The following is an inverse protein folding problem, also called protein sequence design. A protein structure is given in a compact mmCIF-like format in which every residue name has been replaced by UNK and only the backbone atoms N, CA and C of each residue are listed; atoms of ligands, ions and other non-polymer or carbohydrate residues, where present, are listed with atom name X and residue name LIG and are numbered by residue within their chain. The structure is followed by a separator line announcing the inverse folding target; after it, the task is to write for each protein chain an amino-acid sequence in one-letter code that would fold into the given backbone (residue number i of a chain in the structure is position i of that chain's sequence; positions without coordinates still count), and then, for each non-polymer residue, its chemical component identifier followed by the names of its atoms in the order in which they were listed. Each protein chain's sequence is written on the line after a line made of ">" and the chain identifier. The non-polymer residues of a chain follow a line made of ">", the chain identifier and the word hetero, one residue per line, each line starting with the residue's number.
data_IF_519773772348
#
_entry.id   IF_519773772348
#
_cell.length_a   1.000
_cell.length_b   1.000
_cell.length_c   1.000
_cell.angle_alpha   90.00
_cell.angle_beta   90.00
_cell.angle_gamma   90.00
#
_symmetry.space_group_name_H-M   'P 1'
#
loop_
_entity.id
_entity.type
_entity.pdbx_description
1 polymer ?
#
# COMPACT_ATOMS: atom_id res chain seq x y z
N UNK A 1 -11.86 14.17 5.45
CA UNK A 1 -10.98 13.87 5.14
C UNK A 1 -10.01 13.79 5.79
N UNK A 2 -9.25 12.99 5.78
CA UNK A 2 -7.95 12.88 6.46
C UNK A 2 -6.92 13.63 6.04
N UNK A 3 -6.32 14.55 6.94
CA UNK A 3 -5.23 15.29 6.75
C UNK A 3 -4.22 15.59 5.82
N UNK A 4 -4.00 16.32 4.95
CA UNK A 4 -2.99 15.98 3.63
C UNK A 4 -1.27 15.87 4.56
N UNK A 5 -0.43 15.77 4.38
CA UNK A 5 0.97 15.80 4.84
C UNK A 5 1.43 16.99 5.50
N UNK A 6 1.86 17.38 5.94
CA UNK A 6 2.55 18.92 6.54
C UNK A 6 3.90 18.75 6.31
N UNK A 7 4.39 19.96 5.41
CA UNK A 7 5.98 19.80 5.09
C UNK A 7 7.00 19.32 6.04
N UNK A 8 6.89 19.48 7.32
CA UNK A 8 7.79 18.99 8.46
C UNK A 8 7.32 16.85 8.20
N UNK A 9 6.66 16.52 8.04
CA UNK A 9 6.40 15.46 7.91
C UNK A 9 6.48 14.50 6.62
N UNK A 10 7.26 15.34 5.45
CA UNK A 10 8.16 14.95 4.59
C UNK A 10 9.25 14.23 5.45
N UNK A 11 9.70 15.28 6.53
CA UNK A 11 11.19 15.05 6.60
C UNK A 11 11.46 13.79 7.84
N UNK A 12 10.48 13.09 8.08
CA UNK A 12 10.20 11.64 9.17
C UNK A 12 11.14 10.66 8.14
N UNK A 13 11.83 10.59 9.34
CA UNK A 13 12.75 8.90 9.00
C UNK A 13 11.70 8.38 8.76
N UNK A 14 12.41 7.05 7.99
CA UNK A 14 11.18 5.37 7.34
C UNK A 14 12.19 4.56 8.14
N UNK A 15 11.08 3.85 8.73
CA UNK A 15 12.40 2.50 9.31
C UNK A 15 11.83 1.24 8.48
N UNK A 16 10.83 1.33 8.37
CA UNK A 16 10.06 0.02 7.60
C UNK A 16 8.89 0.54 6.45
N UNK A 17 8.60 -0.38 5.63
CA UNK A 17 7.97 -0.15 4.67
C UNK A 17 6.48 -1.22 4.61
N UNK A 18 5.75 -0.83 5.48
CA UNK A 18 4.93 -2.03 5.59
C UNK A 18 3.53 -2.15 5.02
N UNK A 19 3.75 -3.08 3.93
CA UNK A 19 2.14 -3.90 3.22
C UNK A 19 1.43 -4.32 3.30
N UNK A 20 0.07 -3.65 4.24
CA UNK A 20 -0.93 -4.03 4.33
C UNK A 20 -2.28 -4.52 3.51
N UNK A 21 -2.95 -5.54 3.99
CA UNK A 21 -3.84 -6.41 3.37
C UNK A 21 -4.84 -5.54 4.32
N UNK A 22 -6.04 -4.62 3.70
CA UNK A 22 -7.29 -4.12 4.48
C UNK A 22 -8.30 -5.22 3.94
N UNK A 23 -9.09 -5.04 5.33
CA UNK A 23 -10.71 -5.72 4.93
C UNK A 23 -11.34 -4.01 4.46
N UNK A 24 -12.58 -4.10 3.16
CA UNK A 24 -13.16 -3.11 3.42
C UNK A 24 -14.69 -3.70 3.86
N UNK A 25 -14.99 -4.56 4.17
CA UNK A 25 -15.93 -5.24 4.94
C UNK A 25 -16.70 -6.22 3.86
N UNK A 26 -18.02 -6.70 4.19
CA UNK A 26 -18.90 -7.19 2.96
C UNK A 26 -19.37 -6.20 2.32
N UNK A 27 -19.54 -6.49 0.70
CA UNK A 27 -20.28 -5.93 0.18
C UNK A 27 -21.97 -6.44 0.12
N UNK A 28 -21.96 -7.64 -0.18
CA UNK A 28 -23.39 -7.52 0.31
C UNK A 28 -23.61 -8.92 1.03
N UNK A 29 -25.12 -9.11 1.89
CA UNK A 29 -24.66 -9.99 2.94
C UNK A 29 -25.04 -11.46 2.58
N UNK A 30 -24.69 -11.90 1.54
CA UNK A 30 -24.53 -12.90 0.86
C UNK A 30 -22.90 -13.30 1.01
N UNK A 31 -21.96 -12.51 0.92
CA UNK A 31 -20.88 -12.26 0.74
C UNK A 31 -20.07 -13.53 1.66
N UNK A 32 -20.21 -14.42 1.67
CA UNK A 32 -18.66 -15.03 2.59
C UNK A 32 -17.39 -14.83 3.02
N UNK A 33 -16.90 -13.48 2.15
CA UNK A 33 -15.89 -13.15 2.37
C UNK A 33 -15.91 -11.37 2.32
N UNK A 34 -14.99 -10.87 3.07
CA UNK A 34 -14.61 -8.98 2.80
C UNK A 34 -13.98 -8.93 1.70
N UNK A 35 -14.45 -7.51 0.52
CA UNK A 35 -13.38 -7.66 -0.01
C UNK A 35 -12.16 -6.91 0.84
N UNK A 36 -11.25 -7.27 -0.03
CA UNK A 36 -9.91 -6.37 0.43
C UNK A 36 -9.42 -4.84 -0.63
N UNK A 37 -8.96 -4.58 -0.05
CA UNK A 37 -7.49 -3.45 -0.40
C UNK A 37 -6.19 -3.20 0.07
N UNK A 38 -5.14 -2.81 -0.44
CA UNK A 38 -3.80 -3.10 -0.75
C UNK A 38 -3.82 -1.44 -0.28
N UNK A 39 -2.62 -1.40 0.65
CA UNK A 39 -1.96 -0.06 0.80
C UNK A 39 -0.71 -0.15 1.61
N UNK A 40 0.41 0.83 1.44
CA UNK A 40 1.58 0.93 1.65
C UNK A 40 1.51 2.12 3.37
N UNK A 41 2.52 1.53 4.35
CA UNK A 41 2.76 2.27 5.68
C UNK A 41 4.02 2.62 5.47
N UNK A 42 4.59 3.75 5.43
CA UNK A 42 5.66 4.08 6.23
C UNK A 42 5.73 3.96 7.80
N UNK A 43 6.99 3.67 7.98
CA UNK A 43 6.58 3.39 9.70
C UNK A 43 7.50 4.57 9.90
N UNK A 44 7.46 5.84 10.93
CA UNK A 44 8.02 6.80 11.10
C UNK A 44 8.55 6.80 12.31
N UNK A 45 8.33 5.90 13.31
CA UNK A 45 8.31 5.44 14.32
C UNK A 45 7.21 6.03 15.53
N UNK A 46 7.50 5.90 16.79
CA UNK A 46 6.79 6.24 17.92
C UNK A 46 5.01 5.92 17.71
N UNK A 47 4.89 4.81 17.02
CA UNK A 47 3.80 4.16 16.87
C UNK A 47 2.84 5.16 15.75
N UNK A 48 3.81 5.82 14.96
CA UNK A 48 3.13 6.59 14.05
C UNK A 48 3.23 6.09 12.58
N UNK A 49 2.46 6.82 11.09
CA UNK A 49 2.94 6.02 10.39
C UNK A 49 2.46 7.19 9.10
N UNK A 50 2.93 7.17 7.88
CA UNK A 50 2.28 8.11 6.55
C UNK A 50 1.90 6.76 5.95
N UNK A 51 0.85 6.79 5.08
CA UNK A 51 -0.13 5.63 4.69
C UNK A 51 -0.05 5.96 2.95
N UNK A 52 0.59 5.45 2.38
CA UNK A 52 0.43 5.52 0.86
C UNK A 52 -0.68 4.84 0.13
N UNK A 53 -1.85 5.41 -0.38
CA UNK A 53 -2.95 4.85 -0.81
C UNK A 53 -3.03 5.34 -2.13
N UNK A 54 -3.54 3.96 -3.28
CA UNK A 54 -4.61 4.85 -4.07
C UNK A 54 -5.81 4.06 -4.21
N UNK A 55 -6.65 5.13 -4.31
CA UNK A 55 -8.15 4.41 -4.31
C UNK A 55 -9.12 4.52 -5.54
N UNK A 56 -10.06 3.72 -6.02
CA UNK A 56 -10.74 4.41 -6.74
C UNK A 56 -11.95 5.62 -5.68
N UNK A 57 -11.75 7.01 -6.48
CA UNK A 57 -12.72 8.20 -5.82
C UNK A 57 -14.41 7.35 -6.02
N UNK A 58 -15.09 7.24 -7.02
CA UNK A 58 -15.82 6.89 -7.08
C UNK A 58 -16.70 5.72 -8.04
N UNK A 59 -17.80 4.77 -7.79
CA UNK A 59 -18.21 3.16 -8.58
C UNK A 59 -18.20 3.54 -9.75
N UNK A 60 -17.64 4.66 -10.47
CA UNK A 60 -17.55 4.79 -12.21
C UNK A 60 -16.12 5.36 -12.55
N UNK A 61 -15.48 5.72 -11.58
CA UNK A 61 -14.10 6.42 -12.07
C UNK A 61 -13.49 5.04 -12.55
N UNK A 62 -12.70 5.57 -13.31
CA UNK A 62 -11.16 4.31 -13.77
C UNK A 62 -10.32 4.33 -13.06
N UNK A 63 -9.68 6.24 -13.37
CA UNK A 63 -8.59 6.77 -12.45
C UNK A 63 -8.47 6.13 -10.89
N UNK A 64 -7.52 6.17 -10.37
CA UNK A 64 -7.24 6.12 -9.05
C UNK A 64 -6.79 7.18 -8.60
N UNK A 65 -7.65 7.73 -7.41
CA UNK A 65 -6.90 8.59 -6.28
C UNK A 65 -5.97 8.42 -5.54
N UNK A 66 -4.37 9.07 -5.39
CA UNK A 66 -3.58 8.18 -5.18
C UNK A 66 -3.73 9.51 -3.54
N UNK A 67 -3.70 9.22 -2.48
CA UNK A 67 -3.29 9.96 -1.01
C UNK A 67 -2.27 9.57 -0.57
N UNK A 68 -1.93 10.50 0.05
CA UNK A 68 -0.43 10.27 1.56
C UNK A 68 -1.30 11.21 2.88
N UNK A 69 -1.69 10.12 3.56
CA UNK A 69 -1.84 10.22 4.89
C UNK A 69 -1.18 10.08 6.35
N UNK A 70 -1.02 10.94 7.07
CA UNK A 70 -0.65 10.85 8.64
C UNK A 70 -1.60 10.03 9.30
N UNK A 71 -1.20 8.88 9.95
CA UNK A 71 -1.65 8.30 10.79
C UNK A 71 -1.04 8.12 12.35
N UNK A 72 -1.94 8.14 12.98
CA UNK A 72 -1.28 8.26 14.80
C UNK A 72 -1.41 7.08 14.87
N UNK A 73 -0.78 6.12 13.93
CA UNK A 73 -0.69 4.16 14.90
C UNK A 73 0.29 4.04 13.50
N UNK A 74 0.35 2.77 13.70
CA UNK A 74 1.63 2.01 13.15
C UNK A 74 0.76 0.50 11.94
N UNK A 75 -0.26 0.23 12.70
CA UNK A 75 -1.32 -0.87 12.24
C UNK A 75 -2.35 -0.51 12.63
N UNK A 76 -3.37 -0.66 11.04
CA UNK A 76 -4.64 -0.06 11.28
C UNK A 76 -6.02 -1.12 11.66
N UNK A 77 -6.48 -0.74 12.12
CA UNK A 77 -7.87 -1.34 12.79
C UNK A 77 -8.60 -2.61 11.63
N UNK A 78 -8.33 -1.76 10.39
CA UNK A 78 -9.04 -2.76 9.58
C UNK A 78 -7.68 -3.80 8.82
N UNK A 79 -6.58 -3.71 9.36
CA UNK A 79 -5.79 -4.43 8.86
C UNK A 79 -5.82 -6.08 9.27
N UNK A 80 -6.08 -6.86 7.81
CA UNK A 80 -5.75 -8.53 8.10
C UNK A 80 -4.43 -9.17 8.09
N UNK A 81 -3.38 -8.74 6.99
CA UNK A 81 -2.15 -9.06 7.13
C UNK A 81 -1.15 -8.19 6.40
N UNK A 82 -0.36 -7.98 7.09
CA UNK A 82 0.96 -6.84 6.85
C UNK A 82 2.47 -8.01 6.85
N UNK A 83 2.98 -6.91 5.82
CA UNK A 83 4.43 -7.77 5.72
C UNK A 83 5.27 -6.16 5.73
N UNK A 84 6.30 -6.48 6.48
CA UNK A 84 7.24 -6.01 6.85
C UNK A 84 8.59 -5.56 6.06
N UNK A 85 8.61 -4.74 4.99
CA UNK A 85 9.83 -5.03 4.67
C UNK A 85 11.15 -3.46 5.27
N UNK A 86 12.58 -3.52 5.29
CA UNK A 86 13.36 -3.24 6.30
C UNK A 86 13.26 -2.08 5.24
N UNK A 87 13.74 -0.79 5.86
CA UNK A 87 14.33 0.38 4.99
C UNK A 87 15.68 0.69 5.28
N UNK A 88 16.41 1.17 4.25
CA UNK A 88 17.69 1.39 4.43
C UNK A 88 18.01 2.91 5.34
N UNK A 89 18.89 2.84 6.34
CA UNK A 89 19.16 4.28 6.93
C UNK A 89 18.82 5.35 5.99
N UNK A 90 18.66 6.29 6.45
CA UNK A 90 18.26 7.98 5.92
C UNK A 90 17.12 7.98 5.36
N UNK A 91 16.42 6.90 4.62
CA UNK A 91 15.10 6.67 3.79
C UNK A 91 13.95 8.06 4.88
N UNK A 92 13.73 8.77 4.02
CA UNK A 92 12.73 9.97 4.57
C UNK A 92 11.29 10.08 3.45
N UNK A 93 10.20 10.33 4.08
CA UNK A 93 8.47 10.34 3.82
C UNK A 93 9.11 11.03 2.22
N UNK A 94 9.67 12.35 2.34
CA UNK A 94 9.96 12.51 1.18
C UNK A 94 10.72 11.83 -0.02
N UNK A 95 11.24 11.12 0.10
CA UNK A 95 12.09 10.46 -0.91
C UNK A 95 11.34 9.28 -1.61
N UNK A 96 10.27 8.85 -0.29
CA UNK A 96 9.34 7.79 -1.57
C UNK A 96 8.63 8.60 -2.23
N UNK A 97 7.86 9.83 -1.57
CA UNK A 97 6.78 10.27 -2.21
C UNK A 97 6.91 11.16 -3.34
N UNK A 98 8.33 11.85 -3.53
CA UNK A 98 9.30 12.15 -4.53
C UNK A 98 9.34 11.11 -5.53
N UNK A 99 10.22 9.89 -5.18
CA UNK A 99 9.80 8.75 -6.34
C UNK A 99 8.66 8.35 -7.37
N UNK A 100 7.39 8.19 -6.51
CA UNK A 100 6.19 7.90 -6.92
C UNK A 100 5.72 8.93 -7.44
N UNK A 101 6.24 10.27 -7.57
CA UNK A 101 6.14 11.71 -8.21
C UNK A 101 6.57 11.52 -9.60
N UNK A 102 7.55 11.39 -9.47
CA UNK A 102 8.47 11.65 -10.68
C UNK A 102 8.89 10.28 -11.52
N UNK A 103 8.32 8.59 -10.94
CA UNK A 103 7.81 7.89 -11.63
C UNK A 103 6.71 7.97 -12.39
N UNK A 104 5.55 8.97 -11.86
CA UNK A 104 4.08 9.27 -12.48
C UNK A 104 2.99 8.44 -12.21
N UNK A 105 3.61 7.16 -10.55
CA UNK A 105 2.82 6.40 -9.88
C UNK A 105 1.84 6.96 -9.49
N UNK A 106 1.18 8.37 -9.71
CA UNK A 106 -0.19 9.00 -9.32
C UNK A 106 -1.18 8.59 -10.35
N UNK A 107 -0.58 8.50 -11.61
CA UNK A 107 -1.11 8.67 -12.72
C UNK A 107 -1.58 6.88 -12.95
N UNK A 108 -2.24 6.77 -11.97
CA UNK A 108 -2.95 4.97 -12.22
C UNK A 108 -4.08 4.87 -12.72
N UNK A 109 -4.76 4.34 -13.42
CA UNK A 109 -6.19 3.59 -14.27
C UNK A 109 -5.98 2.13 -13.76
N UNK A 110 -7.26 2.17 -12.58
CA UNK A 110 -7.47 1.08 -12.43
C UNK A 110 -7.72 -0.30 -13.21
N UNK A 111 -7.55 -1.65 -12.65
CA UNK A 111 -8.31 -2.74 -13.84
C UNK A 111 -9.59 -2.73 -13.64
N UNK A 112 -10.09 -2.64 -14.40
CA UNK A 112 -11.51 -3.17 -14.70
C UNK A 112 -12.71 -3.72 -13.69
N UNK A 113 -12.05 -4.95 -12.83
CA UNK A 113 -12.21 -5.78 -11.59
C UNK A 113 -12.18 -4.83 -10.60
N UNK A 114 -11.86 -3.74 -10.34
CA UNK A 114 -11.67 -3.10 -9.17
C UNK A 114 -10.32 -3.06 -8.07
N UNK A 115 -9.85 -4.38 -8.12
CA UNK A 115 -9.11 -4.72 -7.95
C UNK A 115 -7.53 -4.45 -7.92
N UNK A 116 -6.97 -3.59 -8.99
CA UNK A 116 -5.67 -2.70 -9.10
C UNK A 116 -5.33 -2.75 -7.81
N UNK A 117 -5.63 -2.26 -6.89
CA UNK A 117 -4.36 -1.14 -6.15
C UNK A 117 -3.36 -2.35 -5.55
N UNK A 118 -3.49 -4.01 -5.35
CA UNK A 118 -2.60 -4.63 -5.40
C UNK A 118 -1.31 -4.36 -6.40
N UNK A 119 -1.67 -4.39 -7.43
CA UNK A 119 -1.08 -4.13 -8.33
C UNK A 119 -0.25 -2.87 -8.79
N UNK A 120 -0.81 -1.97 -8.37
CA UNK A 120 -0.48 -0.51 -8.07
C UNK A 120 0.97 -0.45 -6.76
N UNK A 121 0.58 -1.68 -5.73
CA UNK A 121 1.09 -1.45 -4.39
C UNK A 121 2.59 -2.34 -4.68
N UNK A 122 2.36 -3.41 -5.57
CA UNK A 122 3.74 -4.25 -5.83
C UNK A 122 4.53 -3.53 -7.19
N UNK A 123 3.89 -2.44 -8.05
CA UNK A 123 4.62 -1.92 -8.81
C UNK A 123 5.65 -0.74 -7.87
N UNK A 124 5.10 -0.35 -6.25
CA UNK A 124 5.66 0.95 -5.56
C UNK A 124 6.89 -0.30 -5.47
N UNK A 125 6.90 -1.42 -4.67
CA UNK A 125 7.48 -1.97 -4.21
C UNK A 125 9.10 -2.44 -5.40
N UNK A 126 8.64 -2.47 -6.20
CA UNK A 126 9.77 -2.44 -7.08
C UNK A 126 10.33 -1.47 -7.59
N UNK A 127 9.75 -0.24 -7.97
CA UNK A 127 10.11 0.86 -7.64
C UNK A 127 11.05 1.12 -6.66
N UNK A 128 10.89 0.66 -5.40
CA UNK A 128 11.55 1.10 -4.06
C UNK A 128 12.68 0.54 -4.15
N UNK A 129 12.61 -0.98 -4.05
CA UNK A 129 13.58 -1.75 -4.83
C UNK A 129 14.67 -1.27 -5.83
N UNK A 130 14.09 -1.14 -6.90
CA UNK A 130 15.14 -0.33 -7.92
C UNK A 130 15.90 1.09 -7.53
N UNK A 131 15.53 1.93 -6.43
CA UNK A 131 15.87 3.19 -6.22
C UNK A 131 16.82 2.67 -4.64
N UNK A 132 16.88 1.49 -4.47
CA UNK A 132 17.68 1.28 -3.51
C UNK A 132 17.22 1.73 -2.14
N UNK A 133 16.06 1.76 -1.86
CA UNK A 133 15.25 2.23 -0.49
C UNK A 133 15.20 1.52 0.41
N UNK A 134 15.09 -0.11 0.16
CA UNK A 134 15.21 -1.06 0.78
C UNK A 134 16.44 -1.70 1.16
N UNK A 135 16.26 -1.74 2.45
CA UNK A 135 17.92 -2.50 2.97
C UNK A 135 18.06 -4.27 2.32
N UNK A 136 18.92 -4.39 2.11
CA UNK A 136 19.56 -5.25 1.71
C UNK A 136 19.02 -7.07 2.23
N UNK A 137 18.34 -7.24 3.31
CA UNK A 137 18.51 -7.90 4.19
C UNK A 137 16.78 -8.41 3.72
N UNK A 138 15.80 -7.50 3.20
CA UNK A 138 14.28 -7.23 3.21
C UNK A 138 13.99 -7.66 1.93
N UNK A 139 14.87 -8.40 1.05
CA UNK A 139 14.92 -9.70 -0.37
C UNK A 139 13.68 -10.51 -0.03
N UNK A 140 13.81 -10.92 0.80
CA UNK A 140 12.81 -12.28 1.47
C UNK A 140 11.55 -11.81 1.52
N UNK A 141 11.38 -10.72 2.49
CA UNK A 141 10.04 -10.04 2.52
C UNK A 141 9.29 -9.36 1.53
N UNK A 142 10.08 -8.96 0.28
CA UNK A 142 9.72 -7.91 -0.88
C UNK A 142 8.76 -9.77 -1.43
N UNK A 143 9.82 -10.75 -1.42
CA UNK A 143 9.10 -12.24 -1.96
C UNK A 143 7.91 -12.09 -1.93
N UNK A 144 8.24 -12.28 -0.13
CA UNK A 144 6.66 -12.65 0.38
C UNK A 144 5.65 -11.44 0.53
N UNK A 145 6.02 -10.02 -0.05
CA UNK A 145 4.93 -9.45 -0.44
C UNK A 145 3.98 -9.40 -2.03
N UNK A 146 5.11 -9.97 -2.83
CA UNK A 146 4.77 -10.18 -4.12
C UNK A 146 3.64 -11.18 -3.77
N UNK A 147 3.53 -12.67 -3.04
CA UNK A 147 3.57 -13.66 -2.80
C UNK A 147 2.07 -13.80 -2.34
N UNK A 148 1.99 -12.61 -1.32
CA UNK A 148 0.67 -12.29 -0.39
C UNK A 148 -0.29 -11.45 -0.74
N UNK A 149 0.24 -10.50 -2.02
CA UNK A 149 -0.85 -9.93 -2.39
C UNK A 149 -1.47 -10.49 -3.80
N UNK A 150 -1.55 -11.76 -3.57
CA UNK A 150 -2.47 -12.79 -4.55
C UNK A 150 -3.27 -13.24 -3.96
N UNK A 151 -3.59 -12.79 -2.82
CA UNK A 151 -4.41 -13.12 -1.73
C UNK A 151 -5.69 -12.72 -1.18
N UNK A 152 -6.86 -12.89 -1.26
CA UNK A 152 -7.91 -11.75 -0.44
C UNK A 152 -7.67 -12.88 0.92
N UNK A 153 -8.12 -11.56 2.16
CA UNK A 153 -7.82 -12.04 3.51
C UNK A 153 -9.41 -11.81 4.15
N UNK A 154 -9.71 -12.83 4.73
CA UNK A 154 -11.25 -12.13 5.98
C UNK A 154 -10.73 -12.73 7.33
N UNK A 155 -11.25 -12.19 7.75
CA UNK A 155 -11.01 -12.66 9.74
C UNK A 155 -11.31 -13.84 9.67
N UNK A 156 -10.77 -14.45 10.50
CA UNK A 156 -10.69 -15.98 10.92
C UNK A 156 -10.90 -17.06 9.88
N UNK A 157 -10.17 -16.99 8.79
CA UNK A 157 -10.71 -17.41 7.68
C UNK A 157 -9.46 -17.43 6.95
N UNK A 158 -8.93 -18.75 6.61
CA UNK A 158 -7.83 -18.59 5.35
C UNK A 158 -8.07 -18.32 3.80
N UNK A 159 -6.74 -17.78 3.77
CA UNK A 159 -6.38 -16.89 2.53
C UNK A 159 -6.77 -17.56 1.62
N UNK A 160 -7.62 -17.02 0.52
CA UNK A 160 -8.02 -17.45 -0.81
C UNK A 160 -6.77 -16.49 -2.14
N UNK A 161 -6.53 -17.75 -3.09
CA UNK A 161 -5.95 -16.91 -3.99
C UNK A 161 -6.86 -16.47 -4.94
N UNK A 162 -6.59 -14.73 -5.17
CA UNK A 162 -7.08 -13.86 -5.69
C UNK A 162 -5.77 -13.13 -7.00
N UNK A 163 -5.81 -13.90 -8.07
CA UNK A 163 -4.54 -13.06 -8.49
C UNK A 163 -4.60 -11.53 -8.88
N UNK A 164 -3.31 -11.14 -9.03
CA UNK A 164 -3.14 -9.63 -9.03
C UNK A 164 -3.71 -9.74 -10.62
N UNK A 165 -4.91 -8.58 -11.31
CA UNK A 165 -4.90 -7.97 -12.25
C UNK A 165 -4.68 -6.42 -12.25
N UNK A 166 -3.54 -6.86 -13.55
CA UNK A 166 -2.92 -5.49 -13.18
C UNK A 166 -4.05 -4.28 -14.39
N UNK A 167 -3.40 -3.00 -13.76
CA UNK A 167 -3.91 -1.55 -14.23
C UNK A 167 -2.65 -1.30 -15.45
N UNK A 168 -3.03 0.25 -15.33
CA UNK A 168 -2.58 0.61 -16.27
C UNK A 168 -1.65 2.46 -15.80
N UNK A 169 -0.48 2.55 -15.63
CA UNK A 169 0.02 3.72 -15.58
C UNK A 169 -0.21 5.08 -16.95
N UNK A 170 -0.40 6.07 -16.98
CA UNK A 170 -0.91 7.23 -17.77
C UNK A 170 -0.21 8.75 -17.71
#
# INVERSE_FOLDING_TARGET
>A
MAPTLKPEEFLLPITVIRVTMHTTGYFFESDTRSGNHASIFLLTGNDKSVRLNMTKAGPTDTMGTYAETRCEYESSHSSLHDIDIPAVTGLTVDHVTRLILTKGRRNYRLAPSGVGCRFWVKTIIEDLEGAGYIHPNGKDAIMQAYNDLQYNYSRDKSPEFEAIVPGAFV
#
